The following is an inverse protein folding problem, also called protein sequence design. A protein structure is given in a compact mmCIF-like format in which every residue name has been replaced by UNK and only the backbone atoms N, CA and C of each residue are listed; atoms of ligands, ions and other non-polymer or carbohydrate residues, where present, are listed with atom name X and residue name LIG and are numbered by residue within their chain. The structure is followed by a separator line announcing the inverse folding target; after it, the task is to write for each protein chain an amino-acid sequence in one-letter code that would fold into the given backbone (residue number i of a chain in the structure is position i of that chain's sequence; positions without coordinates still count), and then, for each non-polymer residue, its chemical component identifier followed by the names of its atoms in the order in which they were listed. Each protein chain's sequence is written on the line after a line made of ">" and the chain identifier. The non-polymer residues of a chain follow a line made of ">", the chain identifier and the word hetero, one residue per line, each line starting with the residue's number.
data_IF_276464148198
#
_entry.id   IF_276464148198
#
_cell.length_a   1.000
_cell.length_b   1.000
_cell.length_c   1.000
_cell.angle_alpha   90.00
_cell.angle_beta   90.00
_cell.angle_gamma   90.00
#
_symmetry.space_group_name_H-M   'P 1'
#
loop_
_entity.id
_entity.type
_entity.pdbx_description
1 polymer ?
#
# COMPACT_ATOMS: atom_id res chain seq x y z
N UNK A 1 19.68 -1.43 -5.02
CA UNK A 1 18.99 -0.77 -5.48
C UNK A 1 19.43 0.82 -6.20
N UNK A 2 19.30 1.33 -6.79
CA UNK A 2 19.42 2.43 -8.10
C UNK A 2 18.78 3.35 -6.74
N UNK A 3 18.34 4.83 -6.09
CA UNK A 3 17.74 5.34 -5.45
C UNK A 3 16.15 5.42 -6.24
N UNK A 4 16.53 5.58 -7.48
CA UNK A 4 15.67 6.81 -8.47
C UNK A 4 14.81 5.30 -9.04
N UNK A 5 15.13 3.55 -8.97
CA UNK A 5 14.46 2.91 -9.04
C UNK A 5 13.38 2.30 -7.97
N UNK A 6 14.09 2.78 -6.62
CA UNK A 6 13.19 2.47 -5.30
C UNK A 6 11.87 3.18 -5.33
N UNK A 7 12.15 4.65 -6.15
CA UNK A 7 11.72 6.12 -6.05
C UNK A 7 10.40 5.44 -7.18
N UNK A 8 10.55 4.81 -7.87
CA UNK A 8 9.57 4.00 -9.06
C UNK A 8 8.89 3.20 -8.65
N UNK A 9 9.38 2.41 -8.37
CA UNK A 9 8.89 1.03 -7.30
C UNK A 9 7.68 1.87 -6.46
N UNK A 10 7.99 2.47 -5.31
CA UNK A 10 7.39 3.50 -4.29
C UNK A 10 5.83 3.74 -5.02
N UNK A 11 6.46 4.99 -6.01
CA UNK A 11 5.41 5.13 -6.48
C UNK A 11 4.41 4.75 -7.46
N UNK A 12 4.31 3.55 -7.95
CA UNK A 12 3.71 2.62 -8.86
C UNK A 12 3.13 1.82 -7.64
N UNK A 13 3.62 1.06 -6.20
CA UNK A 13 3.03 0.56 -4.98
C UNK A 13 2.07 1.36 -4.63
N UNK A 14 2.04 3.20 -4.49
CA UNK A 14 1.40 3.96 -3.78
C UNK A 14 -0.12 4.04 -4.45
N UNK A 15 0.38 3.77 -5.85
CA UNK A 15 -0.87 4.09 -6.88
C UNK A 15 -1.57 3.39 -6.72
N UNK A 16 -1.05 1.91 -6.73
CA UNK A 16 -1.84 0.53 -6.69
C UNK A 16 -2.57 0.60 -5.51
N UNK A 17 -2.21 0.81 -4.36
CA UNK A 17 -2.87 0.72 -3.22
C UNK A 17 -4.05 1.82 -2.99
N UNK A 18 -3.57 3.30 -3.68
CA UNK A 18 -4.84 4.24 -4.12
C UNK A 18 -5.96 3.83 -4.87
N UNK A 19 -5.63 3.33 -5.59
CA UNK A 19 -6.33 3.22 -6.63
C UNK A 19 -7.40 1.75 -6.40
N UNK A 20 -6.74 0.93 -5.54
CA UNK A 20 -7.53 -0.46 -5.11
C UNK A 20 -8.52 -0.15 -3.70
N UNK A 21 -8.00 0.53 -3.02
CA UNK A 21 -8.06 0.26 -1.09
C UNK A 21 -8.92 1.69 -0.80
N UNK A 22 -8.16 2.79 -1.78
CA UNK A 22 -8.58 4.20 -1.84
C UNK A 22 -10.01 4.62 -2.07
N UNK A 23 -10.28 3.60 -3.54
CA UNK A 23 -11.78 3.84 -4.19
C UNK A 23 -12.69 3.01 -3.37
N UNK A 24 -12.21 1.86 -2.54
CA UNK A 24 -12.86 0.78 -1.27
C UNK A 24 -13.49 1.83 -0.44
N UNK A 25 -12.31 2.58 0.35
CA UNK A 25 -12.99 3.63 1.42
C UNK A 25 -13.72 4.63 0.56
N UNK A 26 -13.84 5.08 -0.24
CA UNK A 26 -14.34 6.22 -1.06
C UNK A 26 -15.87 5.90 -0.85
N UNK A 27 -16.08 4.69 -1.32
CA UNK A 27 -17.14 3.62 -1.58
C UNK A 27 -17.97 3.21 -0.50
N UNK A 28 -16.96 2.87 0.80
CA UNK A 28 -17.54 2.90 1.90
C UNK A 28 -17.93 4.34 2.89
N UNK A 29 -17.47 4.53 2.59
CA UNK A 29 -18.06 6.10 3.17
C UNK A 29 -19.38 6.83 2.67
N UNK A 30 -19.59 6.22 1.69
CA UNK A 30 -21.15 6.74 0.83
C UNK A 30 -22.20 5.89 1.54
N UNK A 31 -21.57 4.82 2.45
CA UNK A 31 -22.35 3.59 3.34
C UNK A 31 -23.59 4.67 4.32
N UNK A 32 -22.57 5.23 4.95
CA UNK A 32 -22.37 6.19 6.01
C UNK A 32 -22.09 4.77 7.51
N UNK A 33 -21.82 3.71 7.47
CA UNK A 33 -21.38 2.80 8.24
C UNK A 33 -19.67 3.07 8.66
N UNK A 34 -19.71 3.19 9.92
CA UNK A 34 -18.44 3.46 10.76
C UNK A 34 -17.49 1.92 10.85
N UNK A 35 -18.72 0.89 10.83
CA UNK A 35 -17.89 0.11 10.59
C UNK A 35 -17.55 -0.60 9.34
N UNK A 36 -18.22 -0.23 8.56
CA UNK A 36 -17.97 -0.09 6.78
C UNK A 36 -16.08 0.18 6.66
N UNK A 37 -16.32 1.68 6.74
CA UNK A 37 -15.25 2.55 7.28
C UNK A 37 -14.04 2.04 7.96
N UNK A 38 -14.36 1.62 8.92
CA UNK A 38 -13.14 1.12 9.87
C UNK A 38 -12.67 -0.06 9.27
N UNK A 39 -13.24 -1.15 8.51
CA UNK A 39 -12.89 -2.10 7.98
C UNK A 39 -12.06 -2.12 6.66
N UNK A 40 -12.43 -1.22 5.98
CA UNK A 40 -11.94 -0.97 4.78
C UNK A 40 -10.58 0.31 4.60
N UNK A 41 -10.73 1.10 5.72
CA UNK A 41 -9.56 1.70 6.38
C UNK A 41 -8.03 0.80 6.39
N UNK A 42 -8.88 -0.34 7.76
CA UNK A 42 -7.59 -1.03 8.06
C UNK A 42 -7.56 -1.93 6.90
N UNK A 43 -7.76 -2.76 5.94
CA UNK A 43 -7.59 -3.00 4.42
C UNK A 43 -6.30 -2.59 3.94
N UNK A 44 -6.98 -1.42 3.97
CA UNK A 44 -6.09 -0.05 3.50
C UNK A 44 -4.34 0.33 3.94
N UNK A 45 -4.51 0.28 5.37
CA UNK A 45 -3.32 -0.01 6.54
C UNK A 45 -2.50 -0.80 6.04
N UNK A 46 -3.48 -2.63 5.84
CA UNK A 46 -2.61 -3.64 5.94
C UNK A 46 -1.87 -3.47 4.86
N UNK A 47 -2.13 -2.92 3.42
CA UNK A 47 -1.61 -3.12 2.38
C UNK A 47 -0.41 -1.98 2.21
N UNK A 48 -0.24 -1.04 2.84
CA UNK A 48 0.56 -0.06 3.36
C UNK A 48 1.66 -1.07 4.33
N UNK A 49 1.34 -0.77 5.19
CA UNK A 49 2.66 -1.57 6.08
C UNK A 49 2.99 -3.27 5.51
N UNK A 50 2.45 -4.18 4.27
CA UNK A 50 2.82 -5.37 3.72
C UNK A 50 3.83 -4.54 2.53
N UNK A 51 3.90 -3.42 1.95
CA UNK A 51 4.50 -2.95 1.39
C UNK A 51 5.66 -2.08 1.99
N UNK A 52 6.05 -1.67 3.03
CA UNK A 52 6.86 -0.97 3.60
C UNK A 52 7.65 -2.89 4.25
N UNK A 53 7.44 -3.66 4.65
CA UNK A 53 7.76 -5.27 4.94
C UNK A 53 8.37 -5.25 3.75
N UNK A 54 8.22 -5.22 2.93
CA UNK A 54 8.44 -5.64 1.06
C UNK A 54 9.72 -4.81 0.69
N UNK A 55 9.63 -3.72 0.72
CA UNK A 55 10.59 -2.50 0.78
C UNK A 55 12.13 -2.95 1.84
N UNK A 56 11.69 -3.43 2.49
CA UNK A 56 12.78 -3.85 3.85
C UNK A 56 13.56 -4.54 3.60
N UNK A 57 12.20 -5.69 3.41
CA UNK A 57 13.68 -7.47 2.88
C UNK A 57 14.08 -7.04 1.86
N UNK A 58 13.90 -6.53 0.74
CA UNK A 58 14.50 -6.04 -0.59
C UNK A 58 15.84 -5.16 -0.18
N UNK A 59 16.13 -4.56 0.59
CA UNK A 59 17.51 -4.13 0.83
C UNK A 59 17.99 -4.94 1.98
N UNK A 60 17.66 -6.47 2.58
CA UNK A 60 18.46 -7.34 3.53
C UNK A 60 18.81 -7.80 2.56
N UNK A 61 18.83 -8.26 1.32
CA UNK A 61 19.71 -9.23 0.39
C UNK A 61 20.19 -8.67 -0.94
N UNK A 62 21.74 -8.00 -0.47
CA UNK A 62 22.31 -7.41 -1.94
C UNK A 62 23.23 -8.39 -2.62
N UNK A 63 23.20 -9.97 -2.50
CA UNK A 63 23.91 -11.01 -2.86
C UNK A 63 23.14 -11.73 -3.60
N UNK A 64 21.97 -11.12 -4.09
CA UNK A 64 21.13 -12.54 -5.15
C UNK A 64 20.90 -11.58 -6.31
N UNK A 65 21.71 -10.63 -6.84
CA UNK A 65 21.98 -10.38 -8.36
C UNK A 65 23.27 -10.86 -8.94
#
# INVERSE_FOLDING_TARGET
>A
MDDSRLEGWACDKAQEIMLREGFRLIRSARSGSNTEIRETTLLMARAIAASLVEASAAHRNPAAE
#
